data_IF_022752684464
#
_entry.id   IF_022752684464
#
_cell.length_a   1.000
_cell.length_b   1.000
_cell.length_c   1.000
_cell.angle_alpha   90.00
_cell.angle_beta   90.00
_cell.angle_gamma   90.00
#
_symmetry.space_group_name_H-M   'P 1'
#
loop_
_entity.id
_entity.type
_entity.pdbx_description
1 polymer ?
#
# COMPACT_ATOMS: atom_id res chain seq x y z
N UNK A 1 -17.51 4.03 6.25
CA UNK A 1 -17.80 4.83 5.46
C UNK A 1 -16.60 4.88 4.26
N UNK A 2 -16.56 4.27 2.99
CA UNK A 2 -15.83 4.44 2.24
C UNK A 2 -14.31 3.59 1.53
N UNK A 3 -15.18 2.01 1.36
CA UNK A 3 -14.65 1.16 0.81
C UNK A 3 -14.56 1.10 -0.48
N UNK A 4 -15.45 2.35 -0.94
CA UNK A 4 -14.69 2.33 -2.72
C UNK A 4 -13.93 3.86 -2.72
N UNK A 5 -13.61 4.26 -1.63
CA UNK A 5 -12.35 5.16 -1.72
C UNK A 5 -11.06 4.45 -1.04
N UNK A 6 -11.77 3.47 -0.18
CA UNK A 6 -9.93 3.31 0.23
C UNK A 6 -9.32 1.85 -0.91
N UNK A 7 -10.35 1.08 -1.88
CA UNK A 7 -9.78 0.43 -2.59
C UNK A 7 -9.05 1.29 -3.74
N UNK A 8 -10.23 2.20 -3.92
CA UNK A 8 -9.62 3.54 -5.04
C UNK A 8 -8.16 3.87 -4.77
N UNK A 9 -8.06 4.27 -3.77
CA UNK A 9 -6.71 4.79 -3.04
C UNK A 9 -5.73 3.72 -3.22
N UNK A 10 -6.15 2.27 -2.71
CA UNK A 10 -5.10 1.38 -2.86
C UNK A 10 -4.99 1.13 -4.36
N UNK A 11 -5.47 0.84 -5.40
CA UNK A 11 -5.32 0.99 -6.42
C UNK A 11 -4.46 2.10 -7.28
N UNK A 12 -4.82 3.02 -6.54
CA UNK A 12 -3.87 4.69 -7.33
C UNK A 12 -2.41 3.93 -6.57
N UNK A 13 -2.05 3.85 -5.68
CA UNK A 13 -0.92 3.59 -4.73
C UNK A 13 -0.08 2.63 -5.38
N UNK A 14 -1.02 1.45 -5.67
CA UNK A 14 0.16 0.59 -6.35
C UNK A 14 0.23 0.66 -7.78
N UNK A 15 -0.38 1.13 -8.37
CA UNK A 15 -0.30 1.70 -10.01
C UNK A 15 0.80 2.79 -9.75
N UNK A 16 1.06 3.61 -8.88
CA UNK A 16 1.95 5.11 -8.90
C UNK A 16 3.04 4.40 -8.29
N UNK A 17 3.50 3.13 -7.54
CA UNK A 17 4.19 2.13 -6.95
C UNK A 17 5.25 1.78 -8.21
N UNK A 18 4.21 0.82 -8.99
CA UNK A 18 4.55 0.00 -10.29
C UNK A 18 5.44 1.06 -11.53
N UNK A 19 4.24 2.21 -11.32
CA UNK A 19 5.18 3.62 -12.52
C UNK A 19 6.43 3.64 -11.84
N UNK A 20 6.57 3.95 -10.60
CA UNK A 20 7.67 4.41 -9.89
C UNK A 20 9.20 3.15 -9.69
N UNK A 21 8.63 2.24 -9.86
CA UNK A 21 9.54 1.34 -10.28
C UNK A 21 9.82 1.00 -11.52
N UNK A 22 9.08 1.39 -12.29
CA UNK A 22 9.94 1.30 -13.94
C UNK A 22 10.37 2.35 -14.56
N UNK A 23 10.44 3.13 -13.03
CA UNK A 23 11.48 4.86 -13.55
C UNK A 23 12.62 4.15 -13.62
N UNK A 24 13.35 4.54 -14.75
CA UNK A 24 14.47 4.52 -15.09
C UNK A 24 15.60 5.15 -13.39
N UNK A 25 15.14 6.32 -13.24
CA UNK A 25 15.67 6.49 -12.17
C UNK A 25 16.01 6.08 -10.82
N UNK A 26 17.47 5.94 -10.36
CA UNK A 26 17.34 4.64 -8.95
C UNK A 26 16.60 5.34 -7.90
N UNK A 27 16.93 6.94 -7.85
CA UNK A 27 16.31 7.48 -6.25
C UNK A 27 14.54 7.00 -6.32
N UNK A 28 13.53 7.47 -7.52
CA UNK A 28 12.49 7.00 -7.65
C UNK A 28 12.03 5.30 -7.53
N UNK A 29 13.04 4.31 -7.59
CA UNK A 29 13.12 3.09 -7.73
C UNK A 29 13.14 2.73 -5.84
N UNK A 30 13.96 3.06 -5.35
CA UNK A 30 14.01 2.98 -3.66
C UNK A 30 12.84 3.60 -3.23
N UNK A 31 12.48 4.81 -3.47
CA UNK A 31 11.12 5.25 -3.04
C UNK A 31 10.13 4.39 -3.32
N UNK A 32 9.87 4.09 -4.53
CA UNK A 32 8.74 2.89 -4.95
C UNK A 32 8.68 1.78 -4.24
N UNK A 33 9.86 0.81 -3.57
CA UNK A 33 9.86 0.17 -2.70
C UNK A 33 9.70 0.34 -1.40
N UNK A 34 10.39 0.91 -1.17
CA UNK A 34 10.05 1.82 0.25
C UNK A 34 8.30 1.96 0.86
N UNK A 35 7.70 2.65 -0.25
CA UNK A 35 6.49 2.64 -0.21
C UNK A 35 5.34 1.49 -0.30
N UNK A 36 5.93 0.82 -1.01
CA UNK A 36 5.38 -0.86 -1.28
C UNK A 36 5.31 -1.66 -0.10
N UNK A 37 6.88 -1.50 1.03
CA UNK A 37 6.72 -1.90 2.01
C UNK A 37 6.39 -1.54 3.18
N UNK A 38 6.16 -0.36 3.53
CA UNK A 38 5.41 0.01 4.68
C UNK A 38 3.57 0.33 4.12
N UNK A 39 2.79 0.17 2.92
CA UNK A 39 2.27 -0.14 2.14
C UNK A 39 1.92 -1.40 2.82
N UNK A 40 2.87 -2.58 2.45
CA UNK A 40 2.44 -3.92 2.88
C UNK A 40 2.49 -4.31 4.25
N UNK A 41 3.54 -3.50 5.27
CA UNK A 41 3.54 -3.18 6.49
C UNK A 41 1.73 -2.64 7.52
N UNK A 42 1.44 -1.86 6.96
CA UNK A 42 0.22 -1.42 7.04
C UNK A 42 -0.66 -1.99 6.93
N UNK A 43 -0.87 -2.86 5.81
CA UNK A 43 -2.06 -3.65 5.31
C UNK A 43 -2.07 -4.78 6.14
N UNK A 44 -0.75 -5.62 6.48
CA UNK A 44 -0.55 -6.61 7.16
C UNK A 44 -1.18 -6.10 8.86
N UNK A 45 -0.44 -5.17 9.17
CA UNK A 45 -1.13 -4.60 10.77
C UNK A 45 -2.78 -4.49 10.61
N UNK A 46 -3.31 -4.22 9.52
CA UNK A 46 -5.26 -3.59 9.07
C UNK A 46 -5.28 -5.38 9.66
N UNK A 47 -4.90 -6.24 8.82
CA UNK A 47 -5.03 -7.56 8.78
C UNK A 47 -5.14 -8.13 10.12
N UNK A 48 -4.11 -7.75 10.83
CA UNK A 48 -3.68 -8.31 12.36
C UNK A 48 -5.10 -8.05 13.37
N UNK A 49 -5.12 -6.62 13.11
CA UNK A 49 -6.02 -5.88 13.92
C UNK A 49 -7.97 -6.11 13.60
N UNK A 50 -7.76 -6.58 12.36
CA UNK A 50 -8.82 -7.29 11.65
C UNK A 50 -9.53 -7.99 12.27
N UNK A 51 -8.62 -9.59 11.92
CA UNK A 51 -8.69 -10.61 13.03
C UNK A 51 -8.51 -10.67 13.99
N UNK A 52 -8.13 -9.95 15.14
CA UNK A 52 -8.08 -9.72 16.14
C UNK A 52 -9.08 -8.88 17.06
N UNK A 53 -9.88 -7.94 16.35
CA UNK A 53 -10.88 -6.83 16.82
C UNK A 53 -12.31 -6.95 16.23
N UNK A 54 -12.08 -8.24 14.96
CA UNK A 54 -13.66 -8.63 14.71
C UNK A 54 -14.22 -9.68 15.68
N UNK A 55 -13.49 -10.00 16.45
CA UNK A 55 -14.04 -11.18 17.25
C UNK A 55 -14.61 -10.33 18.79
N UNK A 56 -14.89 -8.87 18.76
CA UNK A 56 -15.64 -8.13 19.70
C UNK A 56 -16.86 -8.01 18.67
#
# INVERSE_FOLDING_TARGET
MGELKDKAKGNVNETLGKVKQKSGNPNTRQEGRAQEVKGKGQQFKGEVKGKLGDDI
#
